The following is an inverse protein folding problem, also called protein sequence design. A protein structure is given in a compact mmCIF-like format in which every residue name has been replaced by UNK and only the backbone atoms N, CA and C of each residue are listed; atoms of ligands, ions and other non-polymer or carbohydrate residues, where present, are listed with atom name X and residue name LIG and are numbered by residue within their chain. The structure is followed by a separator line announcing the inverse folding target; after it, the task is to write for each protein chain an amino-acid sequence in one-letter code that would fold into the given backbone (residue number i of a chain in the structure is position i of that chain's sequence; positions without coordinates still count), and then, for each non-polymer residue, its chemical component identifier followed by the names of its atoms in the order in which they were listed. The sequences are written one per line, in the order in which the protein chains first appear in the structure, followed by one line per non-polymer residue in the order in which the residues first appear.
data_IF_228559169410
#
_entry.id   IF_228559169410
#
_cell.length_a   1.000
_cell.length_b   1.000
_cell.length_c   1.000
_cell.angle_alpha   90.00
_cell.angle_beta   90.00
_cell.angle_gamma   90.00
#
_symmetry.space_group_name_H-M   'P 1'
#
loop_
_entity.id
_entity.type
_entity.pdbx_description
1 polymer ?
#
# COMPACT_ATOMS: atom_id res chain seq x y z
N UNK A 1 6.76 -27.85 5.67
CA UNK A 1 6.91 -27.48 4.66
C UNK A 1 7.62 -26.32 3.20
N UNK A 2 7.65 -26.95 2.46
CA UNK A 2 8.36 -26.23 1.64
C UNK A 2 7.94 -24.50 1.13
N UNK A 3 8.97 -23.67 1.44
CA UNK A 3 8.74 -22.53 1.18
C UNK A 3 9.25 -21.75 -0.51
N UNK A 4 8.75 -20.95 -0.86
CA UNK A 4 8.33 -20.76 -2.23
C UNK A 4 8.89 -19.04 -1.84
N UNK A 5 10.11 -18.53 -2.09
CA UNK A 5 10.73 -16.62 -1.94
C UNK A 5 9.85 -16.12 -3.18
N UNK A 6 9.57 -14.85 -2.70
CA UNK A 6 8.77 -13.75 -4.28
C UNK A 6 10.35 -13.88 -4.57
N UNK A 7 10.10 -13.44 -5.92
CA UNK A 7 11.18 -13.24 -6.93
C UNK A 7 10.81 -11.61 -7.36
N UNK A 8 12.08 -10.66 -7.05
CA UNK A 8 11.48 -9.54 -7.76
C UNK A 8 12.24 -9.16 -8.94
N UNK A 9 11.70 -9.29 -9.87
CA UNK A 9 12.54 -9.34 -11.57
C UNK A 9 12.57 -7.64 -11.43
N UNK A 10 13.49 -7.24 -12.84
CA UNK A 10 14.52 -5.72 -12.37
C UNK A 10 14.97 -5.91 -13.72
N UNK A 11 14.95 -4.93 -14.38
CA UNK A 11 15.77 -4.31 -15.34
C UNK A 11 17.14 -4.04 -14.82
N UNK A 12 18.27 -4.44 -14.91
CA UNK A 12 19.51 -4.63 -14.82
C UNK A 12 20.37 -3.10 -14.83
N UNK A 13 19.91 -2.61 -16.00
CA UNK A 13 20.49 -0.82 -16.53
C UNK A 13 20.15 0.30 -15.65
N UNK A 14 18.34 0.28 -14.67
CA UNK A 14 17.76 1.15 -14.21
C UNK A 14 17.66 0.69 -13.41
N UNK A 15 17.49 -0.80 -12.83
CA UNK A 15 16.36 -1.01 -11.33
C UNK A 15 15.05 -0.98 -11.58
N UNK A 16 14.46 -0.98 -12.60
CA UNK A 16 13.13 -0.76 -12.47
C UNK A 16 12.80 -1.99 -12.42
N UNK A 17 11.62 -2.54 -11.54
CA UNK A 17 11.33 -3.31 -11.39
C UNK A 17 9.77 -3.92 -12.42
N UNK A 18 10.13 -5.21 -12.80
CA UNK A 18 9.29 -5.52 -13.77
C UNK A 18 8.06 -6.61 -13.52
N UNK A 19 8.23 -7.41 -12.61
CA UNK A 19 7.19 -8.50 -12.23
C UNK A 19 7.97 -9.04 -10.64
N UNK A 20 7.12 -8.91 -9.74
CA UNK A 20 7.04 -9.38 -8.33
C UNK A 20 6.23 -10.84 -8.52
N UNK A 21 6.89 -11.86 -8.16
CA UNK A 21 6.42 -13.42 -8.48
C UNK A 21 5.65 -13.28 -7.33
N UNK A 22 4.70 -14.48 -6.80
CA UNK A 22 4.30 -14.48 -5.75
C UNK A 22 5.06 -15.63 -4.80
N UNK A 23 5.28 -15.33 -3.55
CA UNK A 23 5.34 -16.27 -2.67
C UNK A 23 4.26 -17.58 -2.18
N UNK A 24 4.94 -18.20 -1.60
CA UNK A 24 3.89 -18.99 -1.00
C UNK A 24 4.77 -20.53 -0.12
N UNK A 25 3.94 -21.56 0.53
CA UNK A 25 3.98 -22.57 1.22
C UNK A 25 2.72 -23.84 0.80
N UNK A 26 3.87 -24.76 0.58
CA UNK A 26 3.70 -26.27 0.50
C UNK A 26 3.87 -26.47 -1.13
N UNK A 27 2.42 -26.51 -1.63
CA UNK A 27 3.05 -27.24 -3.17
C UNK A 27 3.23 -26.76 -4.43
N UNK A 28 3.52 -25.35 -3.89
CA UNK A 28 4.61 -24.27 -4.88
C UNK A 28 5.76 -24.92 -5.02
N UNK A 29 6.33 -25.23 -6.31
CA UNK A 29 7.53 -25.14 -6.71
C UNK A 29 8.26 -24.10 -6.95
N UNK A 30 9.61 -24.00 -7.49
CA UNK A 30 10.64 -23.25 -7.35
C UNK A 30 11.04 -22.92 -8.99
N UNK A 31 10.69 -21.97 -9.24
CA UNK A 31 10.82 -22.37 -10.70
C UNK A 31 11.83 -21.82 -11.47
N UNK A 32 12.82 -21.61 -12.62
CA UNK A 32 13.94 -21.08 -13.06
C UNK A 32 13.80 -19.61 -13.62
N UNK A 33 14.60 -18.85 -14.05
CA UNK A 33 14.61 -17.49 -14.37
C UNK A 33 13.90 -17.94 -15.72
N UNK A 34 14.50 -19.14 -16.21
CA UNK A 34 14.11 -19.27 -18.12
C UNK A 34 12.33 -20.03 -18.09
N UNK A 35 11.89 -20.44 -17.28
CA UNK A 35 10.41 -20.57 -16.99
C UNK A 35 9.88 -19.49 -16.45
N UNK A 36 10.43 -18.82 -15.81
CA UNK A 36 9.88 -17.71 -15.21
C UNK A 36 9.34 -16.50 -16.53
N UNK A 37 10.41 -16.49 -17.36
CA UNK A 37 10.13 -15.48 -18.61
C UNK A 37 9.03 -16.11 -19.39
N UNK A 38 9.15 -17.92 -19.48
CA UNK A 38 7.67 -18.24 -20.81
C UNK A 38 6.65 -18.39 -19.67
N UNK A 39 6.63 -18.42 -18.46
CA UNK A 39 5.36 -17.94 -18.13
C UNK A 39 4.30 -16.40 -17.88
N UNK A 40 5.66 -15.54 -17.53
CA UNK A 40 4.66 -14.12 -17.28
C UNK A 40 5.09 -13.25 -18.74
N UNK A 41 4.23 -12.91 -19.06
CA UNK A 41 3.82 -12.19 -20.19
C UNK A 41 5.11 -10.56 -20.10
N UNK A 42 5.30 -10.42 -18.84
CA UNK A 42 5.82 -8.84 -18.19
C UNK A 42 7.06 -9.41 -18.64
N UNK A 43 7.47 -10.57 -18.96
CA UNK A 43 9.30 -10.73 -19.00
C UNK A 43 9.31 -11.08 -20.23
N UNK A 44 8.32 -11.58 -21.46
CA UNK A 44 8.50 -12.50 -22.54
C UNK A 44 9.57 -11.60 -23.30
N UNK A 45 8.84 -10.37 -23.48
CA UNK A 45 9.80 -9.92 -24.57
C UNK A 45 10.75 -8.54 -24.02
N UNK A 46 11.55 -9.33 -23.04
CA UNK A 46 12.78 -8.59 -22.34
C UNK A 46 13.94 -9.49 -22.90
N UNK A 47 15.04 -8.98 -23.29
CA UNK A 47 16.35 -9.87 -23.26
C UNK A 47 16.59 -10.52 -22.18
N UNK A 48 16.61 -11.86 -21.67
CA UNK A 48 17.07 -12.68 -20.66
C UNK A 48 18.31 -11.98 -20.10
N UNK A 49 19.20 -11.47 -20.97
CA UNK A 49 20.51 -10.95 -20.32
C UNK A 49 20.55 -9.40 -19.94
N UNK A 50 18.99 -8.92 -20.23
CA UNK A 50 18.91 -7.24 -19.59
C UNK A 50 18.35 -7.32 -18.15
N UNK A 51 17.98 -8.50 -17.85
CA UNK A 51 16.45 -8.56 -16.27
C UNK A 51 17.29 -9.23 -15.86
N UNK A 52 17.49 -9.24 -14.45
CA UNK A 52 17.93 -9.96 -12.70
C UNK A 52 16.55 -9.88 -12.05
N UNK A 53 16.29 -10.95 -11.23
CA UNK A 53 15.97 -11.13 -9.88
C UNK A 53 16.29 -10.91 -8.42
N UNK A 54 15.86 -10.76 -7.63
CA UNK A 54 16.55 -11.08 -6.20
C UNK A 54 15.28 -11.40 -5.61
N UNK A 55 15.59 -12.45 -4.48
CA UNK A 55 14.79 -13.02 -4.10
C UNK A 55 14.29 -12.68 -2.41
N UNK A 56 13.36 -12.08 -1.82
CA UNK A 56 13.20 -11.73 -0.92
C UNK A 56 12.89 -12.92 -0.13
N UNK A 57 12.70 -12.85 1.68
CA UNK A 57 12.64 -13.63 2.61
C UNK A 57 10.91 -13.84 2.46
N UNK A 58 10.65 -15.09 3.21
CA UNK A 58 9.30 -15.27 2.97
C UNK A 58 8.60 -14.42 3.88
N UNK A 59 7.08 -14.12 3.84
CA UNK A 59 6.37 -13.29 4.31
C UNK A 59 6.85 -12.05 4.48
N UNK A 60 8.07 -11.47 3.79
CA UNK A 60 8.56 -9.77 3.32
C UNK A 60 7.04 -9.24 2.79
N UNK A 61 6.84 -10.14 1.33
CA UNK A 61 6.42 -9.55 0.63
C UNK A 61 4.66 -8.68 1.29
N UNK A 62 3.90 -9.65 2.21
CA UNK A 62 2.82 -9.06 2.70
C UNK A 62 3.31 -7.50 3.29
N UNK A 63 4.28 -7.80 3.91
CA UNK A 63 4.68 -5.71 4.64
C UNK A 63 5.11 -5.00 3.56
N UNK A 64 5.44 -5.00 2.82
CA UNK A 64 6.40 -4.25 1.98
C UNK A 64 4.96 -3.39 0.96
N UNK A 65 4.02 -4.00 1.00
CA UNK A 65 2.95 -3.07 0.09
C UNK A 65 2.48 -1.80 1.16
N UNK A 66 2.04 -2.16 2.63
CA UNK A 66 1.46 -1.13 3.27
C UNK A 66 2.07 -0.06 3.26
N UNK A 67 1.00 1.29 2.99
CA UNK A 67 1.61 2.55 3.28
C UNK A 67 2.80 2.80 2.37
N UNK A 68 3.28 2.10 1.10
CA UNK A 68 4.35 2.32 -0.44
C UNK A 68 3.84 3.46 -0.85
N UNK A 69 4.99 4.30 -0.69
CA UNK A 69 4.94 5.75 -1.87
C UNK A 69 5.41 4.93 -2.93
N UNK A 70 6.98 4.26 -2.81
CA UNK A 70 7.48 3.82 -4.44
C UNK A 70 8.25 2.94 -4.08
N UNK A 71 8.48 1.84 -4.92
CA UNK A 71 9.90 0.35 -4.74
C UNK A 71 10.36 0.81 -6.32
N UNK A 72 12.26 0.20 -6.48
CA UNK A 72 12.91 0.14 -7.26
C UNK A 72 13.77 -0.80 -6.74
N UNK A 73 14.56 -1.53 -7.52
CA UNK A 73 16.27 -2.59 -7.33
C UNK A 73 17.27 -0.94 -7.38
N UNK A 74 18.10 -1.14 -5.86
CA UNK A 74 19.17 -0.52 -6.17
C UNK A 74 20.08 -1.15 -7.06
N UNK A 75 20.39 -1.27 -7.77
CA UNK A 75 21.52 -1.78 -9.13
C UNK A 75 22.86 -1.84 -8.59
N UNK A 76 23.07 -1.16 -7.67
CA UNK A 76 24.85 -1.62 -6.96
C UNK A 76 24.85 -2.51 -6.09
N UNK A 77 23.92 -2.16 -5.04
CA UNK A 77 23.53 -3.08 -3.86
C UNK A 77 22.76 -4.68 -4.12
N UNK A 78 21.93 -4.34 -4.98
CA UNK A 78 20.95 -5.85 -5.42
C UNK A 78 20.22 -6.11 -4.14
N UNK A 79 19.00 -4.83 -3.84
CA UNK A 79 18.42 -4.96 -2.83
C UNK A 79 16.98 -3.77 -3.26
N UNK A 80 15.84 -4.91 -3.08
CA UNK A 80 14.75 -3.57 -3.28
C UNK A 80 15.06 -2.79 -1.90
N UNK A 81 14.51 -1.20 -2.56
CA UNK A 81 14.00 -0.25 -1.65
C UNK A 81 13.34 0.03 -1.56
N UNK A 82 12.31 0.41 -1.02
CA UNK A 82 11.07 0.68 -0.53
C UNK A 82 10.63 1.90 0.44
N UNK A 83 10.56 2.85 -0.32
CA UNK A 83 9.69 4.53 0.31
C UNK A 83 8.31 4.28 0.46
N UNK A 84 8.40 4.66 1.93
CA UNK A 84 6.93 4.42 2.58
C UNK A 84 6.83 6.19 2.42
N UNK A 85 4.73 6.19 2.73
CA UNK A 85 4.25 7.49 3.15
C UNK A 85 4.66 7.47 4.79
N UNK A 86 4.92 9.10 4.95
CA UNK A 86 4.99 9.54 6.33
C UNK A 86 3.69 9.36 7.03
N UNK A 87 3.05 9.37 8.34
CA UNK A 87 2.41 9.50 8.50
C UNK A 87 1.92 10.56 8.53
N UNK A 88 2.37 11.55 8.39
CA UNK A 88 1.81 13.23 7.70
C UNK A 88 1.40 13.19 6.41
N UNK A 89 1.94 12.66 5.85
CA UNK A 89 1.46 12.37 4.05
C UNK A 89 0.25 11.43 4.15
N UNK A 90 -0.13 10.94 4.94
CA UNK A 90 -1.41 10.26 5.15
C UNK A 90 -2.18 10.40 5.41
N UNK A 91 -2.17 11.46 6.69
CA UNK A 91 -3.24 12.32 7.41
C UNK A 91 -3.75 13.34 6.50
N UNK A 92 -2.73 14.11 5.81
CA UNK A 92 -2.92 15.11 4.31
C UNK A 92 -3.91 14.58 3.30
N UNK A 93 -3.66 13.14 3.27
CA UNK A 93 -3.99 12.42 1.74
C UNK A 93 -5.55 12.02 2.42
N UNK A 94 -5.63 11.69 3.86
CA UNK A 94 -7.34 11.63 4.01
C UNK A 94 -7.63 12.59 4.39
N UNK A 95 -7.20 13.35 5.07
CA UNK A 95 -8.03 15.02 5.07
C UNK A 95 -8.40 15.55 4.08
N UNK A 96 -7.89 15.28 2.97
CA UNK A 96 -8.42 15.56 1.46
C UNK A 96 -9.21 14.66 0.97
N UNK A 97 -9.47 13.64 1.25
CA UNK A 97 -10.86 12.83 0.68
C UNK A 97 -12.23 13.89 1.20
N UNK A 98 -13.12 13.24 -0.03
CA UNK A 98 -13.88 13.92 0.24
C UNK A 98 -14.83 13.29 1.56
N UNK A 99 -15.47 13.71 2.64
CA UNK A 99 -16.73 12.66 3.44
C UNK A 99 -17.40 11.88 2.15
N UNK A 100 -17.74 10.54 2.74
CA UNK A 100 -18.68 9.72 2.30
C UNK A 100 -19.78 10.45 2.39
N UNK A 101 -21.38 9.98 1.65
CA UNK A 101 -22.57 10.81 2.02
C UNK A 101 -22.91 10.08 3.43
N UNK A 102 -22.21 8.63 3.61
CA UNK A 102 -22.75 8.52 5.28
C UNK A 102 -21.99 9.23 6.32
N UNK A 103 -20.58 9.19 5.99
CA UNK A 103 -19.92 10.73 7.10
C UNK A 103 -20.79 12.22 6.75
N UNK A 104 -21.33 12.59 6.01
CA UNK A 104 -21.88 13.40 6.13
C UNK A 104 -22.96 13.74 6.44
N UNK A 105 -23.86 12.73 6.23
CA UNK A 105 -24.84 12.55 7.09
C UNK A 105 -24.62 12.34 8.58
N UNK A 106 -23.46 11.41 9.04
CA UNK A 106 -23.09 11.48 10.55
C UNK A 106 -22.95 12.72 10.84
N UNK A 107 -22.00 13.97 10.30
CA UNK A 107 -21.56 15.50 10.69
C UNK A 107 -22.59 15.96 11.04
N UNK A 108 -23.53 16.16 9.83
CA UNK A 108 -24.86 17.05 9.91
C UNK A 108 -25.92 16.63 11.30
N UNK A 109 -26.25 15.16 11.65
CA UNK A 109 -26.58 15.21 12.80
C UNK A 109 -26.26 15.68 13.71
N UNK A 110 -24.43 15.04 14.20
CA UNK A 110 -23.84 16.09 14.88
C UNK A 110 -23.89 16.86 15.26
N UNK A 111 -23.47 18.33 14.11
CA UNK A 111 -24.10 19.54 14.33
C UNK A 111 -25.12 20.34 14.75
N UNK A 112 -26.33 18.91 14.18
CA UNK A 112 -27.73 19.73 14.70
C UNK A 112 -27.79 19.45 16.14
N UNK A 113 -27.51 17.66 16.53
CA UNK A 113 -27.64 18.13 18.23
C UNK A 113 -27.00 19.00 18.95
N UNK A 114 -25.35 19.80 18.31
CA UNK A 114 -24.45 20.17 19.22
C UNK A 114 -25.59 21.67 18.72
N UNK A 115 -26.31 22.32 17.78
CA UNK A 115 -27.11 23.27 17.58
C UNK A 115 -28.55 23.24 18.88
N UNK A 116 -28.96 21.78 18.91
CA UNK A 116 -29.89 21.87 20.33
C UNK A 116 -29.28 22.36 21.23
N UNK A 117 -28.38 21.35 21.63
CA UNK A 117 -27.80 21.68 23.24
C UNK A 117 -27.74 22.98 23.18
N UNK A 118 -27.23 23.75 22.47
CA UNK A 118 -26.78 25.08 22.62
C UNK A 118 -28.51 26.26 22.70
N UNK A 119 -29.32 25.73 22.17
CA UNK A 119 -30.40 26.16 22.20
C UNK A 119 -31.13 25.98 24.09
N UNK A 120 -31.27 24.89 24.36
CA UNK A 120 -31.51 24.41 25.65
C UNK A 120 -31.13 25.14 26.69
N UNK A 121 -29.90 25.16 26.54
CA UNK A 121 -28.64 25.79 27.57
C UNK A 121 -29.41 27.35 27.59
N UNK A 122 -29.30 27.75 26.38
CA UNK A 122 -29.44 29.99 26.33
C UNK A 122 -31.06 29.51 26.67
N UNK A 123 -32.10 28.92 26.69
CA UNK A 123 -33.29 28.79 27.02
C UNK A 123 -33.25 28.90 28.54
N UNK A 124 -32.89 27.95 29.37
CA UNK A 124 -32.27 27.72 30.33
C UNK A 124 -31.60 29.29 31.10
N UNK A 125 -30.66 29.54 30.60
CA UNK A 125 -30.36 31.27 31.48
C UNK A 125 -31.43 32.20 31.33
N UNK A 126 -31.93 32.40 30.59
CA UNK A 126 -33.39 33.00 29.66
C UNK A 126 -34.27 32.81 31.25
N UNK A 127 -34.65 31.64 31.06
CA UNK A 127 -36.09 31.50 32.02
C UNK A 127 -35.03 31.40 33.86
N UNK A 128 -33.95 31.48 34.05
CA UNK A 128 -33.21 31.77 35.40
C UNK A 128 -32.87 33.08 36.08
N UNK A 129 -33.14 33.89 35.22
CA UNK A 129 -33.21 35.44 36.00
C UNK A 129 -34.47 36.37 36.09
N UNK A 130 -35.23 35.90 37.24
CA UNK A 130 -35.66 36.57 37.77
C UNK A 130 -36.26 36.27 39.35
#
# INVERSE_FOLDING_TARGET
MKEVKAKVYYEIATGNILLITPEGQGGLMETTKEQDINIYPELKDKNIHDIEFIELEFGTLESIFINIKSYHVDVATKQLKVDYYTQEEIDEMTNNIPLSAEQLLEQDNANLLLELVQKDILIGQLQGGV
#
